data_IF_330337569653
#
_entry.id   IF_330337569653
#
_cell.length_a   1.000
_cell.length_b   1.000
_cell.length_c   1.000
_cell.angle_alpha   90.00
_cell.angle_beta   90.00
_cell.angle_gamma   90.00
#
_symmetry.space_group_name_H-M   'P 1'
#
loop_
_entity.id
_entity.type
_entity.pdbx_description
1 polymer ?
#
# COMPACT_ATOMS: atom_id res chain seq x y z
N UNK A 1 6.99 -23.96 -12.76
CA UNK A 1 6.02 -24.97 -12.19
C UNK A 1 5.30 -24.20 -11.52
N UNK A 2 4.44 -24.80 -10.50
CA UNK A 2 3.35 -24.62 -9.26
C UNK A 2 3.94 -24.41 -8.37
N UNK A 3 4.03 -23.63 -7.33
CA UNK A 3 4.61 -23.10 -5.70
C UNK A 3 3.75 -22.96 -5.18
N UNK A 4 3.37 -23.64 -3.82
CA UNK A 4 2.05 -23.34 -2.80
C UNK A 4 2.16 -22.00 -2.46
N UNK A 5 1.42 -21.76 -1.78
CA UNK A 5 1.44 -20.44 -1.59
C UNK A 5 1.91 -19.93 -0.36
N UNK A 6 1.91 -21.03 0.88
CA UNK A 6 3.08 -21.27 1.94
C UNK A 6 4.04 -21.13 1.99
N UNK A 7 4.85 -21.53 0.48
CA UNK A 7 6.60 -20.86 0.12
C UNK A 7 6.83 -19.97 0.20
N UNK A 8 5.69 -18.96 0.06
CA UNK A 8 6.40 -17.71 -0.41
C UNK A 8 7.14 -16.99 0.95
N UNK A 9 8.14 -16.00 0.44
CA UNK A 9 8.45 -15.28 1.77
C UNK A 9 7.37 -14.03 1.99
N UNK A 10 7.61 -13.55 3.32
CA UNK A 10 6.51 -12.86 3.98
C UNK A 10 6.41 -11.62 2.88
N UNK A 11 7.45 -10.95 2.32
CA UNK A 11 7.24 -9.67 1.05
C UNK A 11 7.14 -10.22 0.22
N UNK A 12 7.06 -11.78 -0.77
CA UNK A 12 6.37 -12.27 -1.59
C UNK A 12 5.05 -12.60 -1.37
N UNK A 13 4.64 -13.05 -0.41
CA UNK A 13 2.94 -13.15 0.00
C UNK A 13 2.39 -11.67 0.24
N UNK A 14 3.25 -10.65 0.82
CA UNK A 14 2.08 -9.57 1.16
C UNK A 14 1.93 -8.71 -1.04
N UNK A 15 2.88 -9.12 -1.42
CA UNK A 15 2.58 -8.46 -2.82
C UNK A 15 1.19 -8.85 -3.53
N UNK A 16 1.43 -10.72 -3.31
CA UNK A 16 0.54 -11.45 -4.00
C UNK A 16 -0.77 -11.04 -3.37
N UNK A 17 -1.05 -10.82 -1.81
CA UNK A 17 -2.03 -10.32 -1.30
C UNK A 17 -2.32 -9.21 -2.04
N UNK A 18 -1.88 -8.32 -2.20
CA UNK A 18 -1.82 -6.42 -2.21
C UNK A 18 -2.74 -6.67 -4.01
N UNK A 19 -2.18 -7.28 -4.57
CA UNK A 19 -2.51 -7.78 -5.81
C UNK A 19 -3.80 -8.40 -6.07
N UNK A 20 -4.25 -9.14 -5.47
CA UNK A 20 -5.55 -9.88 -5.30
C UNK A 20 -6.34 -8.98 -4.61
N UNK A 21 -6.15 -7.83 -3.45
CA UNK A 21 -6.99 -7.01 -3.06
C UNK A 21 -7.23 -5.81 -4.43
N UNK A 22 -6.27 -5.45 -4.59
CA UNK A 22 -6.73 -4.73 -6.08
C UNK A 22 -7.93 -5.29 -7.19
N UNK A 23 -7.28 -6.51 -7.52
CA UNK A 23 -8.34 -7.32 -8.10
C UNK A 23 -9.55 -7.18 -8.23
N UNK A 24 -9.67 -7.52 -7.19
CA UNK A 24 -10.89 -7.96 -6.08
C UNK A 24 -11.76 -6.53 -6.47
N UNK A 25 -11.18 -5.71 -5.91
CA UNK A 25 -11.90 -4.16 -5.72
C UNK A 25 -12.22 -3.49 -7.23
N UNK A 26 -11.62 -3.66 -8.37
CA UNK A 26 -11.62 -3.36 -9.73
C UNK A 26 -12.67 -4.16 -9.87
N UNK A 27 -12.81 -5.62 -9.52
CA UNK A 27 -14.36 -6.11 -10.07
C UNK A 27 -15.64 -6.10 -9.20
N UNK A 28 -15.40 -5.35 -8.06
CA UNK A 28 -16.43 -5.15 -6.98
C UNK A 28 -16.99 -3.67 -7.62
N UNK A 29 -16.12 -2.56 -7.95
CA UNK A 29 -16.54 -1.43 -8.41
C UNK A 29 -16.96 -1.38 -9.30
N UNK A 30 -16.38 -2.22 -10.28
CA UNK A 30 -17.45 -2.64 -11.72
C UNK A 30 -18.83 -3.13 -12.04
N UNK A 31 -18.77 -4.34 -11.03
CA UNK A 31 -19.95 -4.67 -10.79
C UNK A 31 -20.96 -3.69 -10.12
N UNK A 32 -20.75 -2.75 -9.12
CA UNK A 32 -21.68 -1.49 -8.50
C UNK A 32 -21.89 -0.35 -9.65
N UNK A 33 -21.04 -0.48 -10.48
CA UNK A 33 -20.78 0.87 -11.79
C UNK A 33 -20.59 2.26 -10.88
N UNK A 34 -19.74 1.71 -9.71
CA UNK A 34 -18.96 3.27 -9.07
C UNK A 34 -17.96 3.47 -8.96
N UNK A 35 -16.97 4.55 -8.89
CA UNK A 35 -15.46 4.65 -9.08
C UNK A 35 -15.30 3.44 -7.73
N UNK A 36 -13.55 3.39 -7.78
CA UNK A 36 -13.33 3.04 -6.47
C UNK A 36 -12.81 3.99 -5.28
N UNK A 37 -13.72 3.86 -3.95
CA UNK A 37 -13.51 5.11 -3.24
C UNK A 37 -12.17 5.06 -2.73
N UNK A 38 -11.61 4.49 -2.06
CA UNK A 38 -10.70 4.18 -1.15
C UNK A 38 -9.99 3.50 -1.07
N UNK A 39 -8.46 3.12 -1.16
CA UNK A 39 -7.61 2.00 -0.48
C UNK A 39 -7.27 2.44 0.64
N UNK A 40 -7.01 1.56 1.64
CA UNK A 40 -6.38 2.00 2.72
C UNK A 40 -5.09 0.80 3.39
N UNK A 41 -3.76 0.82 3.29
CA UNK A 41 -3.09 -0.29 3.32
C UNK A 41 -2.32 0.55 4.78
N UNK A 42 -2.32 -0.76 5.24
CA UNK A 42 -1.88 -0.66 7.09
C UNK A 42 -0.60 -1.41 7.10
N UNK A 43 0.54 -0.66 7.54
CA UNK A 43 1.78 -1.87 7.82
C UNK A 43 1.88 -3.08 7.31
N UNK A 44 2.25 -2.98 5.94
CA UNK A 44 2.03 -4.52 5.44
C UNK A 44 3.99 -4.26 4.86
N UNK A 45 4.47 -3.55 4.66
CA UNK A 45 6.12 -3.53 4.19
C UNK A 45 7.23 -3.67 4.82
N UNK A 46 7.33 -3.85 6.30
CA UNK A 46 8.32 -4.18 7.02
C UNK A 46 9.07 -5.08 6.56
N UNK A 47 8.85 -5.59 5.89
CA UNK A 47 9.62 -7.44 5.31
C UNK A 47 9.78 -7.43 3.71
N UNK A 48 10.08 -6.25 3.08
CA UNK A 48 10.39 -5.62 1.72
C UNK A 48 12.03 -5.53 2.17
N UNK A 49 12.53 -6.07 1.52
CA UNK A 49 14.15 -5.69 1.18
C UNK A 49 13.84 -4.31 0.01
N UNK A 50 14.69 -3.43 0.03
CA UNK A 50 14.85 -2.65 -0.95
C UNK A 50 14.45 -2.23 -2.65
N UNK A 51 13.93 -3.94 -3.10
CA UNK A 51 13.86 -4.00 -4.61
C UNK A 51 12.48 -4.11 -4.36
N UNK A 52 12.16 -4.90 -3.34
CA UNK A 52 10.38 -4.79 -2.53
C UNK A 52 9.74 -3.79 -2.67
N UNK A 53 10.96 -2.54 -2.03
CA UNK A 53 9.71 -1.53 -1.92
C UNK A 53 9.73 -0.53 -3.42
N UNK A 54 10.81 -0.54 -4.04
CA UNK A 54 10.62 -0.27 -5.63
C UNK A 54 9.41 -0.50 -6.08
N UNK A 55 9.42 -2.00 -6.38
CA UNK A 55 8.55 -2.88 -6.97
C UNK A 55 7.23 -2.42 -6.29
N UNK A 56 7.12 -1.97 -4.98
CA UNK A 56 5.39 -1.55 -4.57
C UNK A 56 5.23 -0.29 -4.78
N UNK A 57 6.46 0.87 -4.51
CA UNK A 57 5.64 2.03 -5.29
C UNK A 57 5.11 2.22 -6.78
N UNK A 58 6.01 1.38 -8.27
CA UNK A 58 5.78 0.92 -9.11
C UNK A 58 4.18 0.42 -9.45
N UNK A 59 4.07 -0.54 -8.28
CA UNK A 59 2.33 -0.54 -8.19
C UNK A 59 1.40 -0.27 -7.88
N UNK A 60 1.69 1.16 -6.63
CA UNK A 60 1.04 1.65 -6.28
C UNK A 60 1.09 3.18 -7.50
N UNK A 61 1.93 3.38 -7.91
CA UNK A 61 1.59 4.34 -9.00
C UNK A 61 0.85 3.62 -10.20
N UNK A 62 0.88 2.50 -10.57
CA UNK A 62 0.07 2.24 -11.54
C UNK A 62 -1.08 1.76 -11.03
N UNK A 63 -1.60 2.11 -10.02
CA UNK A 63 -3.14 2.14 -9.50
C UNK A 63 -3.79 3.22 -9.00
N UNK A 64 -3.17 4.28 -9.25
CA UNK A 64 -3.48 5.65 -8.45
C UNK A 64 -4.10 6.31 -9.30
N UNK A 65 -4.52 5.95 -10.16
CA UNK A 65 -5.98 6.69 -11.57
C UNK A 65 -6.56 5.93 -11.43
N UNK A 66 -7.08 4.45 -10.53
CA UNK A 66 -8.24 3.79 -10.34
C UNK A 66 -8.74 4.03 -8.88
N UNK A 67 -8.34 4.65 -7.79
CA UNK A 67 -8.77 5.22 -7.31
C UNK A 67 -8.62 6.23 -6.40
N UNK A 68 -10.54 6.94 -5.95
CA UNK A 68 -10.66 8.67 -5.91
C UNK A 68 -9.04 8.94 -4.76
N UNK A 69 -8.62 7.74 -3.78
CA UNK A 69 -7.85 8.14 -2.69
C UNK A 69 -7.15 6.58 -2.40
N UNK A 70 -5.86 6.85 -2.13
CA UNK A 70 -4.72 6.02 -1.24
C UNK A 70 -4.04 6.25 -0.37
N UNK A 71 -4.70 5.69 0.81
CA UNK A 71 -3.88 5.96 2.06
C UNK A 71 -2.98 4.83 2.60
N UNK A 72 -1.68 5.27 2.93
CA UNK A 72 -0.48 4.01 3.37
C UNK A 72 -0.19 4.76 4.66
N UNK A 73 0.41 3.87 5.50
CA UNK A 73 0.31 3.92 6.62
C UNK A 73 1.86 3.13 6.95
N UNK A 74 2.84 3.49 7.14
CA UNK A 74 4.15 3.37 7.44
C UNK A 74 5.05 3.80 8.19
N UNK A 75 6.61 3.09 8.93
CA UNK A 75 7.08 3.41 9.22
C UNK A 75 8.53 3.79 8.34
N UNK A 76 8.20 3.18 7.02
CA UNK A 76 9.74 2.50 6.19
C UNK A 76 9.26 4.66 5.01
N UNK A 77 11.21 5.45 5.31
CA UNK A 77 11.05 6.17 4.56
C UNK A 77 11.19 6.05 3.54
N UNK A 78 11.04 4.95 2.62
CA UNK A 78 11.99 5.02 1.26
C UNK A 78 10.60 5.28 0.31
N UNK A 79 9.89 4.81 1.45
CA UNK A 79 7.85 4.34 0.75
C UNK A 79 7.35 6.30 0.75
N UNK A 80 8.01 7.00 1.59
CA UNK A 80 7.61 8.16 1.77
C UNK A 80 7.50 9.13 0.16
N UNK A 81 8.54 8.54 -0.76
CA UNK A 81 8.96 9.35 -1.61
C UNK A 81 7.88 9.27 -3.00
N UNK A 82 7.03 7.97 -2.73
CA UNK A 82 5.85 7.23 -3.83
C UNK A 82 4.51 8.61 -3.73
N UNK A 83 4.71 9.51 -2.62
CA UNK A 83 3.28 9.85 -2.19
C UNK A 83 3.54 11.55 -2.33
N UNK A 84 2.87 12.39 -2.87
CA UNK A 84 2.91 13.91 -2.65
C UNK A 84 2.50 14.65 -1.22
N UNK A 85 1.47 14.02 -0.70
CA UNK A 85 1.31 14.54 0.71
C UNK A 85 1.69 13.57 1.54
N UNK A 86 2.31 13.91 2.70
CA UNK A 86 2.31 12.95 3.99
C UNK A 86 1.75 13.65 5.17
N UNK A 87 1.67 12.66 5.93
CA UNK A 87 0.64 13.27 7.34
C UNK A 87 2.38 12.32 8.18
N UNK A 88 3.00 13.21 8.92
CA UNK A 88 3.84 12.72 9.73
C UNK A 88 3.22 12.49 11.05
N UNK A 89 3.58 11.41 11.36
CA UNK A 89 2.94 11.27 13.49
C UNK A 89 4.10 11.42 14.15
N UNK A 90 4.20 12.20 15.06
CA UNK A 90 5.06 12.60 15.84
C UNK A 90 5.28 12.75 17.18
N UNK A 91 5.89 11.52 17.64
CA UNK A 91 5.22 11.44 19.24
C UNK A 91 6.20 12.67 20.23
N UNK A 92 5.53 12.77 21.28
CA UNK A 92 6.03 13.84 21.74
C UNK A 92 5.21 13.07 23.51
N UNK A 93 5.75 13.93 24.58
CA UNK A 93 5.83 13.25 25.86
C UNK A 93 3.98 13.73 26.46
N UNK A 94 3.52 14.62 25.30
CA UNK A 94 1.69 14.77 25.94
C UNK A 94 1.21 13.84 25.31
N UNK A 95 1.81 12.72 24.03
CA UNK A 95 1.09 12.36 23.30
C UNK A 95 1.31 12.12 21.57
N UNK A 96 0.67 12.31 21.11
CA UNK A 96 1.35 12.24 19.24
C UNK A 96 0.66 13.28 18.75
N UNK A 97 1.51 14.27 17.93
CA UNK A 97 1.44 15.46 17.29
C UNK A 97 1.30 15.37 15.58
N UNK A 98 0.70 15.90 14.79
CA UNK A 98 0.72 15.76 13.38
C UNK A 98 1.03 16.64 12.80
N UNK A 99 2.00 16.42 11.50
CA UNK A 99 2.29 17.89 10.36
C UNK A 99 2.23 17.46 9.77
N UNK A 100 1.11 18.45 8.08
CA UNK A 100 1.37 18.05 7.03
C UNK A 100 2.54 18.46 6.06
N UNK A 101 3.22 17.47 4.91
CA UNK A 101 4.28 17.84 4.31
C UNK A 101 3.80 17.98 2.93
#
# INVERSE_FOLDING_TARGET
GTRNYEMFSGGEAFRINFAIRIALSRLLAKRAGAPLPTLVIDEGFGTQDSAGIEKLKEAINSIQDDFDKILVITHIEELRDAFPTRINVIKTAEGSTLEVS
#
